data_IF_394934907262
#
_entry.id   IF_394934907262
#
_cell.length_a   1.000
_cell.length_b   1.000
_cell.length_c   1.000
_cell.angle_alpha   90.00
_cell.angle_beta   90.00
_cell.angle_gamma   90.00
#
_symmetry.space_group_name_H-M   'P 1'
#
loop_
_entity.id
_entity.type
_entity.pdbx_description
1 polymer ?
#
# COMPACT_ATOMS: atom_id res chain seq x y z
N UNK A 1 -15.79 15.33 13.56
CA UNK A 1 -16.19 14.10 13.85
C UNK A 1 -15.69 13.83 15.04
N UNK A 2 -14.28 13.96 15.97
CA UNK A 2 -13.88 13.45 17.17
C UNK A 2 -14.95 13.69 18.34
N UNK A 3 -15.55 14.98 18.54
CA UNK A 3 -16.68 15.24 19.17
C UNK A 3 -18.08 14.57 19.12
N UNK A 4 -18.68 14.49 17.92
CA UNK A 4 -19.55 13.89 17.73
C UNK A 4 -19.56 11.89 18.24
N UNK A 5 -17.88 11.63 18.19
CA UNK A 5 -17.72 10.52 18.40
C UNK A 5 -17.64 10.13 20.09
N UNK A 6 -16.87 11.15 20.55
CA UNK A 6 -17.23 11.59 22.06
C UNK A 6 -18.54 11.62 22.79
N UNK A 7 -19.24 12.33 22.08
CA UNK A 7 -20.50 12.22 22.89
C UNK A 7 -21.24 10.74 22.60
N UNK A 8 -21.21 10.13 21.37
CA UNK A 8 -22.04 9.02 21.25
C UNK A 8 -21.04 7.80 22.80
N UNK A 9 -19.93 7.60 22.58
CA UNK A 9 -18.96 7.00 23.68
C UNK A 9 -19.95 7.44 24.76
N UNK A 10 -19.50 8.50 25.51
CA UNK A 10 -20.18 9.22 26.61
C UNK A 10 -21.51 8.75 26.96
N UNK A 11 -22.58 8.70 26.02
CA UNK A 11 -23.35 8.49 26.23
C UNK A 11 -23.87 6.59 26.14
N UNK A 12 -23.32 5.96 25.23
CA UNK A 12 -23.24 4.37 25.90
C UNK A 12 -22.72 4.29 26.98
N UNK A 13 -22.20 5.00 27.97
CA UNK A 13 -21.86 4.55 29.35
C UNK A 13 -20.07 4.79 29.49
N UNK A 14 -19.52 4.86 28.49
CA UNK A 14 -18.20 4.41 28.72
C UNK A 14 -17.42 5.32 29.08
N UNK A 15 -16.35 5.28 29.96
CA UNK A 15 -15.12 5.83 30.83
C UNK A 15 -14.00 6.25 30.78
N UNK A 16 -13.60 7.02 30.71
CA UNK A 16 -12.45 7.57 29.86
C UNK A 16 -12.22 8.94 30.16
N UNK A 17 -10.87 9.47 29.99
CA UNK A 17 -10.55 11.07 30.25
C UNK A 17 -11.00 11.86 28.87
N UNK A 18 -12.16 12.23 29.11
CA UNK A 18 -12.55 12.74 27.81
C UNK A 18 -11.68 14.45 27.66
N UNK A 19 -12.02 14.69 28.54
CA UNK A 19 -11.15 16.31 28.75
C UNK A 19 -10.00 16.87 28.28
N UNK A 20 -9.08 15.18 28.02
CA UNK A 20 -7.56 15.47 27.82
C UNK A 20 -7.30 13.78 27.17
N UNK A 21 -7.86 13.72 25.73
CA UNK A 21 -7.85 12.86 24.99
C UNK A 21 -7.03 12.81 24.60
N UNK A 22 -5.81 11.67 24.34
CA UNK A 22 -5.05 11.63 23.35
C UNK A 22 -5.23 11.68 21.68
N UNK A 23 -4.93 12.53 21.12
CA UNK A 23 -4.34 12.53 19.56
C UNK A 23 -3.52 12.85 18.99
N UNK A 24 -3.35 12.11 17.73
CA UNK A 24 -2.30 11.57 16.81
C UNK A 24 -1.45 13.26 16.32
N UNK A 25 -2.73 13.69 16.12
CA UNK A 25 -1.99 15.36 16.06
C UNK A 25 -1.27 16.39 17.20
N UNK A 26 -1.60 16.12 18.11
CA UNK A 26 -0.78 16.57 18.68
C UNK A 26 0.34 16.90 19.08
N UNK A 27 1.41 17.87 19.32
CA UNK A 27 2.49 18.01 19.29
C UNK A 27 3.34 17.26 19.70
N UNK A 28 2.75 16.89 20.97
CA UNK A 28 3.70 15.58 21.87
C UNK A 28 3.79 14.56 21.10
N UNK A 29 2.38 14.52 20.16
CA UNK A 29 2.37 13.02 19.60
C UNK A 29 3.49 12.79 18.77
N UNK A 30 3.42 13.99 17.82
CA UNK A 30 3.58 14.13 16.38
C UNK A 30 5.31 14.00 16.62
N UNK A 31 6.01 14.71 18.14
CA UNK A 31 7.42 15.33 18.05
C UNK A 31 7.70 13.71 18.16
N UNK A 32 7.03 12.35 19.02
CA UNK A 32 7.53 11.68 19.31
C UNK A 32 7.16 10.49 18.32
N UNK A 33 6.26 10.75 17.53
CA UNK A 33 6.47 9.93 16.03
C UNK A 33 7.89 10.16 14.96
N UNK A 34 8.07 11.42 14.72
CA UNK A 34 9.96 12.02 14.40
C UNK A 34 10.89 11.70 15.29
N UNK A 35 10.88 11.47 16.49
CA UNK A 35 11.88 10.72 17.11
C UNK A 35 11.78 8.83 17.07
N UNK A 36 10.61 8.55 17.08
CA UNK A 36 10.68 7.29 16.47
C UNK A 36 11.20 6.49 14.93
N UNK A 37 10.88 7.50 14.29
CA UNK A 37 11.63 7.81 12.72
C UNK A 37 12.93 7.61 12.09
N UNK A 38 13.19 8.58 13.59
CA UNK A 38 14.57 9.16 13.89
C UNK A 38 15.59 7.60 14.20
N UNK A 39 15.04 7.04 15.45
CA UNK A 39 15.44 5.83 15.93
C UNK A 39 16.00 4.97 14.62
N UNK A 40 14.94 4.63 13.83
CA UNK A 40 14.56 3.65 12.43
C UNK A 40 15.58 4.20 11.33
N UNK A 41 15.94 5.53 10.96
CA UNK A 41 16.71 5.83 10.32
C UNK A 41 18.05 5.95 10.73
N UNK A 42 18.39 5.98 12.35
CA UNK A 42 19.87 6.15 12.39
C UNK A 42 20.44 4.77 12.66
N UNK A 43 19.12 3.49 12.15
CA UNK A 43 19.66 2.07 12.52
C UNK A 43 20.11 1.21 11.29
N UNK A 44 20.06 2.24 10.09
CA UNK A 44 19.49 1.61 9.15
C UNK A 44 18.97 1.14 8.11
N UNK A 45 17.42 0.97 9.31
CA UNK A 45 16.41 0.51 8.44
C UNK A 45 15.60 1.46 7.03
N UNK A 46 15.82 2.68 7.24
CA UNK A 46 15.23 3.27 5.96
C UNK A 46 15.90 3.54 4.90
N UNK A 47 15.46 3.07 3.95
CA UNK A 47 16.06 2.87 2.59
C UNK A 47 15.25 3.99 1.44
N UNK A 48 15.81 5.07 0.83
CA UNK A 48 14.81 5.44 -0.65
C UNK A 48 15.05 4.86 -1.67
N UNK A 49 14.60 4.54 -2.56
CA UNK A 49 14.43 3.74 -4.11
C UNK A 49 13.75 3.84 -4.53
N UNK A 50 13.14 2.92 -6.28
CA UNK A 50 12.22 2.84 -7.19
C UNK A 50 12.05 1.18 -7.05
N UNK A 51 10.88 1.04 -6.49
CA UNK A 51 10.06 -0.29 -7.01
C UNK A 51 8.76 -0.02 -7.17
N UNK A 52 8.16 -1.19 -8.42
CA UNK A 52 7.13 -1.38 -8.67
C UNK A 52 6.36 -1.32 -7.18
N UNK A 53 5.42 -0.22 -7.03
CA UNK A 53 4.25 -0.57 -5.46
C UNK A 53 2.66 -0.79 -6.26
N UNK A 54 2.06 -0.16 -4.93
CA UNK A 54 0.39 -0.78 -4.89
C UNK A 54 0.28 0.76 -5.08
N UNK A 55 -0.38 1.08 -6.31
CA UNK A 55 -0.96 2.78 -6.36
C UNK A 55 -2.47 2.91 -6.50
N UNK A 56 -2.54 3.64 -5.31
CA UNK A 56 -4.08 3.63 -5.45
C UNK A 56 -4.37 5.39 -6.86
N UNK A 57 -5.07 5.15 -7.82
CA UNK A 57 -5.92 6.27 -8.96
C UNK A 57 -6.13 7.20 -7.84
N UNK A 58 -7.00 7.02 -7.32
CA UNK A 58 -8.18 8.30 -6.24
C UNK A 58 -7.34 8.68 -5.72
N UNK A 59 -6.58 8.71 -4.77
CA UNK A 59 -5.79 8.85 -3.94
C UNK A 59 -4.95 9.66 -4.32
N UNK A 60 -4.06 9.01 -5.50
CA UNK A 60 -2.68 9.98 -6.05
C UNK A 60 -1.50 9.29 -4.92
N UNK A 61 -1.68 8.36 -4.22
CA UNK A 61 -0.68 7.91 -3.38
C UNK A 61 -0.18 5.87 -3.43
N UNK A 62 0.98 6.11 -3.21
CA UNK A 62 1.40 4.79 -2.96
C UNK A 62 0.31 4.30 -1.66
N UNK A 63 0.67 2.57 -1.60
CA UNK A 63 -0.17 1.94 -0.67
C UNK A 63 0.42 0.77 0.07
N UNK A 64 0.83 0.50 1.26
CA UNK A 64 1.24 -0.04 2.05
C UNK A 64 0.75 -1.79 1.24
N UNK A 65 1.07 -2.97 1.75
CA UNK A 65 0.16 -4.43 1.53
C UNK A 65 -0.29 -3.92 2.41
N UNK A 66 -0.70 -4.01 3.90
CA UNK A 66 -1.88 -4.30 4.58
C UNK A 66 -3.31 -3.17 4.23
N UNK A 67 -2.93 -2.11 3.78
CA UNK A 67 -3.70 -1.04 3.61
C UNK A 67 -4.44 -1.57 1.67
N UNK A 68 -3.81 -2.88 0.97
CA UNK A 68 -4.75 -3.54 -0.10
C UNK A 68 -5.49 -4.78 0.43
N UNK A 69 -7.05 -4.39 -0.38
CA UNK A 69 -8.24 -5.30 -0.56
C UNK A 69 -8.25 -5.95 -1.40
N UNK A 70 -8.50 -7.36 -1.49
CA UNK A 70 -8.59 -8.48 -2.80
C UNK A 70 -9.97 -8.17 -3.35
N UNK A 71 -10.55 -7.98 -4.31
CA UNK A 71 -11.66 -8.35 -4.71
C UNK A 71 -11.75 -9.22 -5.85
N UNK A 72 -12.67 -10.07 -6.74
CA UNK A 72 -13.01 -10.95 -7.68
C UNK A 72 -12.93 -9.52 -8.45
N UNK A 73 -12.45 -9.94 -10.21
CA UNK A 73 -12.45 -8.76 -10.90
C UNK A 73 -12.42 -9.91 -12.23
N UNK A 74 -13.45 -9.63 -13.34
CA UNK A 74 -13.18 -10.61 -14.86
C UNK A 74 -12.76 -9.49 -15.24
N UNK A 75 -11.33 -9.70 -16.10
CA UNK A 75 -10.58 -8.91 -16.42
C UNK A 75 -10.56 -9.41 -18.31
N UNK A 76 -10.32 -8.72 -19.39
CA UNK A 76 -9.94 -9.26 -20.61
C UNK A 76 -9.00 -9.91 -20.28
N UNK A 77 -8.29 -11.46 -21.04
CA UNK A 77 -7.36 -12.05 -21.43
C UNK A 77 -7.02 -11.84 -22.58
N UNK A 78 -5.72 -12.09 -23.29
CA UNK A 78 -5.87 -11.92 -24.77
C UNK A 78 -4.27 -12.25 -25.05
N UNK A 79 -4.52 -12.98 -26.29
CA UNK A 79 -3.08 -13.57 -27.06
C UNK A 79 -2.27 -12.37 -27.66
N UNK A 80 -0.76 -12.20 -27.97
CA UNK A 80 -0.59 -10.82 -28.50
C UNK A 80 0.58 -11.57 -29.47
N UNK A 81 0.98 -11.88 -30.26
CA UNK A 81 2.17 -12.25 -31.35
C UNK A 81 2.80 -11.58 -31.26
N UNK A 82 3.88 -11.56 -31.19
CA UNK A 82 5.41 -11.11 -31.34
C UNK A 82 5.89 -11.52 -32.64
N UNK A 83 6.79 -10.06 -33.34
CA UNK A 83 7.61 -10.47 -34.33
C UNK A 83 8.91 -11.06 -33.83
N UNK A 84 9.23 -11.63 -34.49
CA UNK A 84 10.66 -12.92 -33.98
C UNK A 84 11.62 -11.87 -34.72
N UNK A 85 12.55 -11.58 -34.41
CA UNK A 85 14.03 -10.89 -34.96
C UNK A 85 14.63 -11.75 -35.95
N UNK A 86 14.52 -13.04 -35.82
CA UNK A 86 15.05 -14.15 -36.43
C UNK A 86 14.27 -15.38 -36.27
N UNK A 87 13.43 -15.47 -37.46
CA UNK A 87 12.49 -16.73 -37.05
C UNK A 87 13.02 -18.33 -37.26
N UNK A 88 13.94 -18.23 -38.48
CA UNK A 88 14.92 -19.66 -37.93
C UNK A 88 15.07 -20.19 -37.06
N UNK A 89 15.85 -19.32 -36.39
CA UNK A 89 16.98 -18.93 -35.00
C UNK A 89 15.67 -19.59 -34.08
N UNK A 90 14.19 -19.11 -33.85
CA UNK A 90 13.17 -19.50 -33.37
C UNK A 90 12.93 -20.49 -32.93
N UNK A 91 12.29 -21.09 -34.02
CA UNK A 91 12.07 -22.29 -34.70
C UNK A 91 12.87 -23.38 -34.70
N UNK A 92 13.85 -23.48 -34.94
CA UNK A 92 14.90 -24.28 -34.96
C UNK A 92 14.96 -24.58 -32.96
N UNK A 93 14.35 -23.76 -32.17
CA UNK A 93 14.13 -24.06 -30.54
C UNK A 93 13.35 -24.40 -30.24
N UNK A 94 12.10 -24.98 -31.20
CA UNK A 94 10.65 -25.67 -30.62
C UNK A 94 11.05 -26.88 -31.55
N UNK A 95 10.77 -28.05 -30.88
CA UNK A 95 10.35 -29.04 -31.08
C UNK A 95 9.43 -29.25 -32.01
N UNK A 96 8.77 -28.62 -33.02
CA UNK A 96 7.82 -28.55 -33.94
C UNK A 96 7.16 -29.62 -34.52
N UNK A 97 6.69 -31.12 -33.84
CA UNK A 97 5.70 -31.79 -34.34
C UNK A 97 4.81 -31.07 -35.53
N UNK A 98 5.41 -31.88 -36.77
CA UNK A 98 4.94 -31.51 -37.89
C UNK A 98 3.19 -31.26 -37.82
N UNK A 99 2.60 -30.71 -37.92
CA UNK A 99 0.86 -30.71 -37.68
C UNK A 99 0.07 -29.85 -39.00
#
# INVERSE_FOLDING_TARGET
QVEGQKESFKRLGIMGEWDKPYRTMDFATEANIIRALGKIASNGHLLKGFKPVHWCTDCGSALAEAEVEYKDKVSPSIDVRFKTADEAALLSKFELTEG
#
